data_IF_229709175252
#
_entry.id   IF_229709175252
#
_cell.length_a   1.000
_cell.length_b   1.000
_cell.length_c   1.000
_cell.angle_alpha   90.00
_cell.angle_beta   90.00
_cell.angle_gamma   90.00
#
_symmetry.space_group_name_H-M   'P 1'
#
loop_
_entity.id
_entity.type
_entity.pdbx_description
1 polymer ?
#
# COMPACT_ATOMS: atom_id res chain seq x y z
N UNK A 1 25.09 13.52 24.92
CA UNK A 1 25.22 13.29 23.20
C UNK A 1 25.04 11.80 23.47
N UNK A 2 24.39 11.26 22.56
CA UNK A 2 24.07 9.81 22.46
C UNK A 2 24.43 8.99 20.99
N UNK A 3 25.50 8.84 20.67
CA UNK A 3 25.42 8.33 19.50
C UNK A 3 25.59 6.71 18.78
N UNK A 4 24.96 6.11 17.64
CA UNK A 4 24.93 5.25 17.29
C UNK A 4 23.12 4.79 17.36
N UNK A 5 22.29 5.35 17.57
CA UNK A 5 20.95 5.49 17.17
C UNK A 5 20.75 5.23 16.02
N UNK A 6 19.70 4.68 15.56
CA UNK A 6 19.00 4.61 14.40
C UNK A 6 16.95 4.58 14.42
N UNK A 7 17.44 5.91 13.49
CA UNK A 7 16.22 7.32 14.08
C UNK A 7 15.69 6.74 12.06
N UNK A 8 14.22 6.51 12.29
CA UNK A 8 13.54 6.11 10.94
C UNK A 8 12.27 5.63 11.63
N UNK A 9 11.17 6.17 10.11
CA UNK A 9 9.87 5.91 9.96
C UNK A 9 9.39 6.95 10.83
N UNK A 10 10.04 8.11 10.90
CA UNK A 10 9.10 8.99 12.00
C UNK A 10 8.73 10.40 11.18
N UNK A 11 7.86 11.08 11.14
CA UNK A 11 6.83 12.19 10.66
C UNK A 11 7.67 13.41 11.29
N UNK A 12 7.93 14.40 10.63
CA UNK A 12 8.84 15.62 11.27
C UNK A 12 7.96 16.39 10.91
N UNK A 13 7.03 17.59 11.02
CA UNK A 13 6.15 18.15 10.96
C UNK A 13 6.32 19.33 11.62
N UNK A 14 6.12 20.34 10.67
CA UNK A 14 6.66 21.78 11.67
C UNK A 14 7.16 21.65 13.42
N UNK A 15 8.19 21.34 12.96
CA UNK A 15 9.45 21.72 13.54
C UNK A 15 9.91 23.06 13.65
N UNK A 16 10.57 24.50 14.17
CA UNK A 16 11.72 24.99 14.68
C UNK A 16 12.78 24.47 14.10
N UNK A 17 13.48 23.40 14.62
CA UNK A 17 14.56 22.90 13.99
C UNK A 17 14.45 21.31 13.98
N UNK A 18 14.33 20.78 12.52
CA UNK A 18 13.98 19.33 12.15
C UNK A 18 14.35 18.45 13.18
N UNK A 19 15.78 18.68 13.33
CA UNK A 19 16.09 17.72 14.59
C UNK A 19 17.94 18.22 14.98
N UNK A 20 18.00 17.86 15.76
CA UNK A 20 19.59 18.39 16.37
C UNK A 20 20.17 17.37 16.91
N UNK A 21 21.30 17.28 16.04
CA UNK A 21 22.73 15.93 16.53
C UNK A 21 23.92 16.95 16.50
N UNK A 22 24.31 16.72 17.73
CA UNK A 22 25.26 17.50 18.33
C UNK A 22 26.46 16.45 18.85
N UNK A 23 27.36 16.83 17.78
CA UNK A 23 28.54 15.79 18.43
C UNK A 23 28.15 14.30 18.71
N UNK A 24 27.44 13.95 17.99
CA UNK A 24 26.30 12.60 18.09
C UNK A 24 26.89 12.29 16.47
N UNK A 25 26.98 10.89 16.32
CA UNK A 25 27.04 9.78 15.61
C UNK A 25 25.20 9.19 15.15
N UNK A 26 24.68 9.79 14.45
CA UNK A 26 23.62 9.12 14.21
C UNK A 26 23.08 8.48 12.57
N UNK A 27 22.16 7.20 12.80
CA UNK A 27 21.72 6.75 11.44
C UNK A 27 20.12 6.98 11.57
N UNK A 28 20.50 8.08 10.23
CA UNK A 28 18.97 8.69 9.68
C UNK A 28 17.83 7.43 8.66
N UNK A 29 17.99 6.52 8.59
CA UNK A 29 17.28 5.95 7.72
C UNK A 29 17.50 4.23 8.15
N UNK A 30 16.73 3.26 7.37
CA UNK A 30 16.93 2.31 7.47
C UNK A 30 17.11 1.66 5.91
N UNK A 31 17.59 1.90 5.44
CA UNK A 31 18.19 2.01 3.99
C UNK A 31 16.97 1.71 2.91
N UNK A 32 17.42 1.19 1.94
CA UNK A 32 16.03 1.04 0.89
C UNK A 32 15.55 -0.72 0.99
N UNK A 33 14.46 -1.20 0.90
CA UNK A 33 13.37 -0.01 0.59
C UNK A 33 11.93 0.30 1.73
N UNK A 34 12.89 0.09 3.03
CA UNK A 34 12.10 0.28 3.48
C UNK A 34 12.12 2.32 4.03
N UNK A 35 13.55 2.91 3.85
CA UNK A 35 13.10 4.50 3.74
C UNK A 35 13.80 5.34 5.28
N UNK A 36 14.02 5.90 5.28
CA UNK A 36 14.27 7.19 6.26
C UNK A 36 13.14 7.66 7.15
N UNK A 37 12.99 8.77 6.95
CA UNK A 37 12.34 9.65 7.82
C UNK A 37 11.35 10.70 7.26
N UNK A 38 9.82 11.06 7.15
CA UNK A 38 9.62 12.12 6.10
C UNK A 38 9.93 13.10 6.83
N UNK A 39 10.12 14.36 6.08
CA UNK A 39 10.26 15.93 6.32
C UNK A 39 9.90 16.78 5.87
N UNK A 40 8.88 17.63 6.70
CA UNK A 40 8.04 18.48 5.73
C UNK A 40 9.04 19.69 5.29
N UNK A 41 9.99 19.41 5.20
CA UNK A 41 10.32 20.50 4.55
C UNK A 41 11.47 19.87 3.05
N UNK A 42 11.70 18.69 2.92
CA UNK A 42 11.95 18.04 2.01
C UNK A 42 10.73 18.00 0.37
N UNK A 43 11.33 19.08 -0.16
CA UNK A 43 10.59 19.32 -1.62
C UNK A 43 11.66 18.84 -2.56
N UNK A 44 12.85 17.55 -2.67
CA UNK A 44 12.82 17.46 -3.56
C UNK A 44 12.16 16.53 -4.87
N UNK A 45 12.57 15.79 -5.87
CA UNK A 45 12.21 14.85 -6.35
C UNK A 45 11.81 13.48 -6.14
N UNK A 46 11.43 12.85 -6.57
CA UNK A 46 10.87 11.41 -6.36
C UNK A 46 10.82 10.89 -8.19
N UNK A 47 12.01 10.62 -8.82
CA UNK A 47 11.17 9.85 -10.27
C UNK A 47 11.99 9.07 -10.22
N UNK A 48 12.87 8.60 -9.42
CA UNK A 48 14.03 7.83 -9.55
C UNK A 48 13.66 6.61 -8.52
N UNK A 49 13.96 5.49 -8.60
CA UNK A 49 13.81 4.04 -7.87
C UNK A 49 14.73 3.36 -7.58
N UNK A 50 14.75 2.40 -6.02
CA UNK A 50 15.60 1.07 -6.14
C UNK A 50 16.94 1.76 -5.40
N UNK A 51 17.70 0.85 -4.75
CA UNK A 51 18.81 1.50 -3.96
C UNK A 51 19.76 2.47 -4.58
N UNK A 52 19.92 2.19 -5.37
CA UNK A 52 21.11 3.42 -5.91
C UNK A 52 19.86 5.01 -6.26
N UNK A 53 18.75 4.87 -6.28
CA UNK A 53 17.60 5.85 -6.89
C UNK A 53 18.15 6.22 -8.15
N UNK A 54 18.20 5.03 -9.14
CA UNK A 54 19.14 5.28 -10.27
C UNK A 54 18.25 4.61 -11.68
N UNK A 55 17.13 3.88 -10.72
CA UNK A 55 15.92 3.90 -12.40
C UNK A 55 15.16 4.48 -12.58
N UNK A 56 14.52 4.62 -13.21
CA UNK A 56 13.00 5.76 -13.63
C UNK A 56 11.94 5.08 -12.94
N UNK A 57 11.42 5.93 -12.74
CA UNK A 57 9.92 6.14 -11.85
C UNK A 57 9.64 5.92 -10.33
N UNK A 58 8.97 6.64 -10.05
CA UNK A 58 8.59 7.27 -8.57
C UNK A 58 8.21 5.85 -7.75
N UNK A 59 8.87 5.82 -6.31
CA UNK A 59 8.32 5.08 -5.24
C UNK A 59 8.13 5.06 -4.09
N UNK A 60 7.83 6.66 -3.45
CA UNK A 60 7.80 7.42 -2.58
C UNK A 60 9.29 7.68 -1.43
N UNK A 61 10.09 7.46 -1.93
CA UNK A 61 11.26 7.89 -1.41
C UNK A 61 11.92 8.71 -2.08
N UNK A 62 12.31 9.78 -1.81
CA UNK A 62 13.13 10.56 -2.50
C UNK A 62 14.41 10.66 -3.42
N UNK A 63 14.82 10.67 -4.21
CA UNK A 63 15.92 10.51 -5.34
C UNK A 63 17.19 11.16 -4.24
N UNK A 64 17.29 12.06 -3.70
CA UNK A 64 18.29 12.27 -2.99
C UNK A 64 18.28 12.43 -1.08
N UNK A 65 19.23 12.15 -0.25
CA UNK A 65 19.31 12.32 0.97
C UNK A 65 18.90 13.83 1.50
N UNK A 66 18.63 13.95 2.73
CA UNK A 66 17.71 14.84 3.60
C UNK A 66 19.14 15.48 4.14
N UNK A 67 20.23 16.35 4.43
CA UNK A 67 21.03 16.64 5.55
C UNK A 67 20.12 17.59 6.76
N UNK A 68 20.08 16.41 7.52
CA UNK A 68 20.12 16.59 9.03
C UNK A 68 19.95 17.57 10.13
N UNK A 69 21.38 17.90 10.42
CA UNK A 69 22.21 18.84 11.12
C UNK A 69 23.21 19.74 9.98
N UNK A 70 22.36 19.98 8.25
CA UNK A 70 23.26 20.74 7.39
C UNK A 70 22.34 22.66 8.40
N UNK A 71 23.70 23.08 8.54
CA UNK A 71 23.30 24.51 8.77
C UNK A 71 24.86 25.10 8.59
N UNK A 72 24.95 26.42 8.33
CA UNK A 72 26.23 27.17 8.04
C UNK A 72 27.13 26.83 8.81
N UNK A 73 26.94 26.85 10.19
CA UNK A 73 28.39 26.23 11.07
C UNK A 73 28.37 24.59 11.01
N UNK A 74 27.97 23.89 10.63
CA UNK A 74 28.16 22.63 10.23
C UNK A 74 29.03 21.99 9.09
N UNK A 75 30.51 21.76 9.38
CA UNK A 75 31.46 21.47 8.39
C UNK A 75 31.23 20.34 7.76
N UNK A 76 31.03 20.51 6.46
CA UNK A 76 30.58 19.30 5.22
C UNK A 76 30.89 17.89 6.09
N UNK A 77 31.89 17.62 6.59
CA UNK A 77 32.53 16.47 6.43
C UNK A 77 31.90 15.85 7.80
N UNK A 78 31.05 17.11 8.30
CA UNK A 78 30.26 16.59 9.95
C UNK A 78 28.37 16.33 9.47
N UNK A 79 28.29 16.04 8.25
CA UNK A 79 26.65 16.50 8.17
C UNK A 79 26.44 15.00 7.97
N UNK A 80 25.27 14.84 8.63
CA UNK A 80 24.91 13.71 8.51
C UNK A 80 23.29 13.09 7.96
N UNK A 81 23.03 12.46 6.89
CA UNK A 81 22.11 12.27 5.69
C UNK A 81 20.65 10.82 6.35
N UNK A 82 19.99 11.32 5.97
CA UNK A 82 18.70 10.66 6.19
C UNK A 82 19.18 10.22 4.68
N UNK A 83 19.40 8.99 3.98
CA UNK A 83 19.80 8.92 2.43
C UNK A 83 18.43 8.49 1.96
N UNK A 84 17.28 8.19 2.24
CA UNK A 84 16.02 7.76 1.69
C UNK A 84 14.82 8.21 2.59
N UNK A 85 14.64 9.72 2.32
CA UNK A 85 13.63 10.25 2.70
C UNK A 85 12.43 10.02 2.54
N UNK A 86 11.66 10.21 2.71
CA UNK A 86 9.81 9.30 2.71
C UNK A 86 9.13 11.05 2.06
N UNK A 87 8.56 10.49 0.66
CA UNK A 87 8.03 11.67 -0.03
C UNK A 87 6.48 11.98 0.81
N UNK A 88 5.99 10.91 1.90
CA UNK A 88 5.18 11.07 1.99
C UNK A 88 5.25 10.66 3.81
N UNK A 89 4.10 11.08 4.52
CA UNK A 89 4.20 10.80 6.20
C UNK A 89 4.24 8.98 6.00
N UNK A 90 5.06 8.57 7.24
CA UNK A 90 4.77 7.15 7.29
C UNK A 90 3.80 7.07 8.49
N UNK A 91 3.05 5.65 7.99
CA UNK A 91 1.81 5.58 8.99
C UNK A 91 1.81 3.71 8.96
N UNK A 92 1.92 3.07 10.31
CA UNK A 92 2.04 1.73 10.51
C UNK A 92 1.00 1.54 11.51
N UNK A 93 0.15 0.42 10.83
CA UNK A 93 -1.22 -0.05 10.71
C UNK A 93 -1.37 -1.53 11.20
N UNK A 94 -1.53 -2.15 12.19
CA UNK A 94 -1.98 -3.60 12.58
C UNK A 94 -2.81 -4.18 12.07
N UNK A 95 -2.34 -4.74 11.44
CA UNK A 95 -3.52 -5.30 10.34
C UNK A 95 -3.73 -6.88 10.84
N UNK A 96 -3.16 -7.33 11.80
CA UNK A 96 -3.61 -7.96 12.92
C UNK A 96 -2.69 -7.96 14.33
N UNK A 97 -2.08 -8.90 14.97
CA UNK A 97 -1.79 -9.20 16.43
C UNK A 97 -0.36 -9.26 15.94
N UNK A 98 0.05 -9.51 14.74
CA UNK A 98 1.54 -9.69 14.36
C UNK A 98 2.36 -9.51 13.34
N UNK A 99 1.46 -9.35 12.74
CA UNK A 99 1.49 -8.65 11.00
C UNK A 99 1.10 -6.97 10.89
N UNK A 100 1.94 -6.06 10.31
CA UNK A 100 1.77 -5.11 10.31
C UNK A 100 1.80 -4.56 8.72
N UNK A 101 1.04 -3.39 8.25
CA UNK A 101 0.57 -2.99 7.00
C UNK A 101 1.57 -1.53 7.14
N UNK A 102 2.25 -1.00 6.16
CA UNK A 102 3.29 0.60 6.27
C UNK A 102 2.46 1.06 5.24
N UNK A 103 2.06 2.27 5.38
CA UNK A 103 1.50 3.49 4.34
C UNK A 103 2.59 4.21 4.42
N UNK A 104 2.83 4.99 3.70
CA UNK A 104 3.38 6.25 2.66
C UNK A 104 2.62 7.01 2.18
N UNK A 105 2.18 7.83 2.46
CA UNK A 105 1.33 8.71 2.13
C UNK A 105 1.46 10.29 1.95
N UNK A 106 0.80 10.85 1.00
CA UNK A 106 1.42 12.72 1.11
C UNK A 106 -0.04 13.48 1.49
N UNK A 107 -1.44 12.15 1.79
CA UNK A 107 -2.83 12.05 2.15
C UNK A 107 -2.69 11.73 3.91
N UNK A 108 -3.52 12.79 4.41
CA UNK A 108 -4.23 12.02 6.13
C UNK A 108 -4.81 10.83 5.77
N UNK A 109 -4.44 9.55 6.59
CA UNK A 109 -4.76 7.87 6.35
C UNK A 109 -5.85 8.13 7.58
N UNK A 110 -6.89 7.82 7.34
CA UNK A 110 -8.21 7.45 8.70
C UNK A 110 -8.66 5.82 8.33
N UNK A 111 -9.42 5.91 9.27
CA UNK A 111 -10.28 4.36 9.26
C UNK A 111 -9.85 3.42 8.50
N UNK A 112 -8.01 2.57 8.48
CA UNK A 112 -7.64 1.86 8.30
C UNK A 112 -8.41 0.52 9.19
N UNK A 113 -9.03 -0.57 8.11
CA UNK A 113 -9.30 -2.00 8.18
C UNK A 113 -8.55 -2.83 7.39
N UNK A 114 -8.50 -4.06 8.23
CA UNK A 114 -8.17 -5.12 7.28
C UNK A 114 -9.18 -6.65 7.54
N UNK A 115 -10.24 -7.44 6.95
CA UNK A 115 -10.86 -8.07 6.88
C UNK A 115 -10.47 -9.32 6.38
N UNK A 116 -8.92 -9.41 6.41
CA UNK A 116 -8.19 -11.13 5.96
C UNK A 116 -8.03 -10.78 4.06
N UNK A 117 -8.71 -10.38 3.38
CA UNK A 117 -8.98 -10.00 1.98
C UNK A 117 -8.92 -9.14 1.44
N UNK A 118 -9.20 -7.89 2.51
CA UNK A 118 -9.36 -6.53 1.65
C UNK A 118 -8.91 -5.63 2.82
N UNK A 119 -7.90 -4.44 2.14
CA UNK A 119 -7.51 -3.38 2.92
C UNK A 119 -8.07 -2.22 2.43
N UNK A 120 -8.76 -1.46 3.25
CA UNK A 120 -9.70 -0.36 3.39
C UNK A 120 -9.14 0.52 4.17
N UNK A 121 -8.78 1.95 3.46
CA UNK A 121 -9.03 3.28 4.54
C UNK A 121 -9.17 4.52 3.36
N UNK A 122 -9.73 5.71 4.17
CA UNK A 122 -9.55 6.66 3.63
C UNK A 122 -8.16 7.52 4.01
N UNK A 123 -8.34 8.09 2.47
CA UNK A 123 -7.17 9.22 2.16
C UNK A 123 -7.91 10.76 1.85
N UNK A 124 -7.24 11.40 2.35
CA UNK A 124 -7.90 13.11 2.29
C UNK A 124 -6.65 14.28 2.38
N UNK A 125 -7.06 14.80 1.28
CA UNK A 125 -5.96 15.65 0.70
C UNK A 125 -6.21 17.01 0.18
N UNK A 126 -5.71 18.18 0.06
CA UNK A 126 -6.36 19.43 -0.54
C UNK A 126 -6.82 19.34 -1.91
N UNK A 127 -7.84 19.59 -2.21
CA UNK A 127 -8.75 18.94 -3.71
C UNK A 127 -7.72 19.97 -4.46
N UNK A 128 -7.66 18.49 -5.30
CA UNK A 128 -7.48 19.43 -6.81
C UNK A 128 -5.75 19.06 -6.95
N UNK A 129 -5.33 18.43 -5.47
CA UNK A 129 -3.65 18.57 -6.08
C UNK A 129 -3.53 16.89 -6.21
N UNK A 130 -2.10 16.25 -6.64
CA UNK A 130 -1.64 15.00 -6.85
C UNK A 130 -1.64 14.74 -5.54
N UNK A 131 -1.92 13.25 -5.30
CA UNK A 131 -2.09 12.42 -4.28
C UNK A 131 -1.00 11.05 -4.44
N UNK A 132 -0.26 10.77 -3.64
CA UNK A 132 0.29 9.19 -4.02
C UNK A 132 0.19 8.28 -2.55
N UNK A 133 0.00 7.25 -3.21
CA UNK A 133 0.47 6.41 -1.86
C UNK A 133 1.17 4.91 -1.98
N UNK A 134 2.22 4.80 -1.49
CA UNK A 134 3.00 3.82 -1.25
C UNK A 134 2.59 2.83 -0.15
N UNK A 135 2.60 1.33 -0.22
CA UNK A 135 1.52 0.65 0.51
C UNK A 135 2.83 -0.71 0.73
N UNK A 136 3.28 -1.20 1.79
CA UNK A 136 4.06 -2.40 1.86
C UNK A 136 3.10 -3.09 2.47
N UNK A 137 2.40 -4.62 1.98
CA UNK A 137 1.65 -5.59 2.68
C UNK A 137 2.43 -6.93 3.14
N UNK A 138 2.43 -7.00 3.72
CA UNK A 138 3.10 -8.57 4.14
C UNK A 138 2.77 -9.77 3.45
N UNK A 139 3.31 -10.74 3.13
CA UNK A 139 2.86 -11.55 1.72
C UNK A 139 2.07 -13.10 2.51
N UNK A 140 2.55 -13.09 3.76
CA UNK A 140 1.52 -13.69 4.66
C UNK A 140 -0.33 -13.51 5.15
N UNK A 141 -0.20 -11.70 4.60
CA UNK A 141 -1.08 -11.37 5.25
C UNK A 141 -2.20 -11.56 3.67
N UNK A 142 -1.72 -11.03 2.47
CA UNK A 142 -2.51 -10.93 1.08
C UNK A 142 -1.26 -11.36 -0.04
N UNK A 143 -1.48 -12.42 -0.91
CA UNK A 143 -0.30 -12.64 -1.89
C UNK A 143 -1.16 -13.39 -2.94
N UNK A 144 -1.28 -12.54 -4.23
CA UNK A 144 -1.39 -12.94 -5.34
C UNK A 144 -1.47 -11.27 -6.32
N UNK A 145 -2.08 -11.45 -7.35
CA UNK A 145 -2.22 -10.24 -8.04
C UNK A 145 -3.59 -9.13 -7.47
N UNK A 146 -2.90 -8.03 -7.30
CA UNK A 146 -3.88 -7.12 -6.35
C UNK A 146 -4.94 -5.98 -7.50
N UNK A 147 -5.95 -5.87 -7.04
CA UNK A 147 -6.66 -4.81 -7.30
C UNK A 147 -6.69 -3.10 -6.45
N UNK A 148 -6.49 -2.63 -6.96
CA UNK A 148 -6.48 -1.03 -6.14
C UNK A 148 -7.62 -0.17 -6.50
N UNK A 149 -8.78 0.70 -5.83
CA UNK A 149 -9.40 1.30 -6.41
C UNK A 149 -9.54 2.00 -5.39
N UNK A 150 -9.98 3.51 -6.04
CA UNK A 150 -10.04 4.92 -5.31
C UNK A 150 -11.33 5.17 -5.95
N UNK A 151 -12.64 5.22 -4.54
CA UNK A 151 -13.62 6.13 -4.54
C UNK A 151 -14.73 5.05 -5.28
N UNK A 152 -14.39 3.70 -5.15
CA UNK A 152 -15.05 2.73 -6.50
C UNK A 152 -14.16 2.42 -7.62
N UNK A 153 -13.48 3.57 -8.12
CA UNK A 153 -12.87 3.65 -9.55
C UNK A 153 -11.79 2.66 -9.46
N UNK A 154 -11.03 1.28 -10.14
CA UNK A 154 -9.58 0.96 -10.42
C UNK A 154 -8.88 1.59 -10.92
N UNK A 155 -7.77 1.97 -10.11
CA UNK A 155 -6.54 2.73 -10.67
C UNK A 155 -5.27 1.45 -11.22
N UNK A 156 -4.70 1.74 -11.93
CA UNK A 156 -3.42 1.25 -11.89
C UNK A 156 -2.51 1.88 -10.77
N UNK A 157 -1.49 0.40 -10.73
CA UNK A 157 -0.69 0.77 -9.50
C UNK A 157 0.65 0.11 -10.13
N UNK A 158 1.84 0.57 -9.68
CA UNK A 158 3.12 0.30 -9.76
C UNK A 158 3.48 -0.76 -9.16
N UNK A 159 3.58 -2.55 -9.64
CA UNK A 159 4.42 -3.01 -8.15
C UNK A 159 5.57 -2.72 -8.30
N UNK A 160 6.18 -2.23 -6.45
CA UNK A 160 7.75 -2.26 -7.00
C UNK A 160 8.53 -3.07 -7.03
N UNK A 161 9.85 -2.78 -7.85
CA UNK A 161 10.81 -4.11 -7.70
C UNK A 161 11.37 -4.55 -6.48
N UNK A 162 11.28 -3.88 -5.53
CA UNK A 162 11.75 -4.12 -4.40
C UNK A 162 11.14 -5.18 -3.15
N UNK A 163 9.95 -5.28 -4.12
CA UNK A 163 8.80 -7.02 -3.74
C UNK A 163 9.57 -7.85 -3.50
N UNK A 164 9.29 -8.75 -2.75
CA UNK A 164 9.88 -10.21 -2.40
C UNK A 164 9.02 -11.30 -2.06
N UNK A 165 9.91 -12.21 -1.33
CA UNK A 165 9.23 -13.26 -0.96
C UNK A 165 8.10 -13.24 0.64
N UNK A 166 8.54 -11.77 0.83
CA UNK A 166 7.81 -11.42 2.53
C UNK A 166 6.90 -10.71 2.37
N UNK A 167 7.19 -9.24 1.52
CA UNK A 167 6.63 -8.22 1.44
C UNK A 167 6.19 -7.62 0.01
N UNK A 168 5.07 -7.38 -0.20
CA UNK A 168 4.68 -6.81 -1.37
C UNK A 168 4.75 -5.31 -1.38
N UNK A 169 5.13 -4.43 -2.47
CA UNK A 169 5.38 -2.94 -2.43
C UNK A 169 4.14 -2.53 -3.43
N UNK A 170 3.35 -1.75 -3.29
CA UNK A 170 2.32 -1.03 -3.96
C UNK A 170 2.44 0.40 -4.49
N UNK A 171 2.63 0.76 -5.48
CA UNK A 171 2.67 2.39 -5.28
C UNK A 171 1.81 3.01 -6.44
N UNK A 172 0.34 4.04 -5.76
CA UNK A 172 -0.36 4.40 -6.98
C UNK A 172 -0.61 5.89 -6.56
N UNK A 173 -0.82 6.64 -7.32
CA UNK A 173 -1.57 7.78 -7.78
C UNK A 173 -3.08 8.06 -7.62
N UNK A 174 -3.47 9.12 -7.17
CA UNK A 174 -4.43 9.22 -7.32
C UNK A 174 -4.58 11.06 -7.50
N UNK A 175 -5.72 11.45 -7.84
CA UNK A 175 -6.40 13.34 -7.65
C UNK A 175 -6.97 12.99 -5.65
N UNK A 176 -6.12 14.11 -5.47
CA UNK A 176 -6.50 14.22 -3.59
C UNK A 176 -7.94 15.10 -3.56
N UNK A 177 -8.61 14.37 -2.34
CA UNK A 177 -9.86 14.93 -2.13
C UNK A 177 -10.18 13.23 -0.88
N UNK A 178 -11.63 13.79 -0.20
CA UNK A 178 -11.86 12.64 0.76
C UNK A 178 -12.43 11.34 -0.26
N UNK A 179 -11.16 10.08 0.02
CA UNK A 179 -11.58 8.67 -0.75
C UNK A 179 -11.32 8.17 -0.40
N UNK A 180 -12.23 6.86 -0.33
CA UNK A 180 -11.86 5.55 -0.04
C UNK A 180 -11.17 4.90 -0.84
N UNK A 181 -10.03 4.21 -0.14
CA UNK A 181 -8.84 3.29 -1.00
C UNK A 181 -9.50 1.50 -0.39
N UNK A 182 -9.52 1.17 -1.52
CA UNK A 182 -9.47 -0.07 -1.08
C UNK A 182 -8.71 -1.13 -1.90
N UNK A 183 -8.27 -2.32 -1.35
CA UNK A 183 -7.04 -3.27 -1.75
C UNK A 183 -7.21 -4.59 -1.39
N UNK A 184 -7.45 -5.15 -2.97
CA UNK A 184 -8.05 -6.61 -2.87
C UNK A 184 -6.90 -7.50 -3.51
N UNK A 185 -7.44 -8.98 -3.37
CA UNK A 185 -7.42 -9.59 -4.11
C UNK A 185 -7.84 -9.73 -5.42
N UNK A 186 -7.20 -10.54 -6.65
CA UNK A 186 -7.80 -10.68 -8.10
C UNK A 186 -8.25 -12.31 -8.07
N UNK A 187 -9.79 -12.71 -8.05
CA UNK A 187 -10.40 -13.87 -7.84
C UNK A 187 -10.36 -14.32 -8.96
N UNK A 188 -9.37 -15.57 -9.31
CA UNK A 188 -9.78 -16.23 -10.84
C UNK A 188 -11.35 -16.51 -11.28
N UNK A 189 -11.58 -15.71 -11.73
CA UNK A 189 -12.96 -15.80 -12.58
C UNK A 189 -13.70 -16.90 -13.07
N UNK A 190 -12.88 -18.04 -13.48
CA UNK A 190 -13.21 -19.27 -13.76
C UNK A 190 -14.06 -19.94 -12.34
N UNK A 191 -14.01 -19.87 -10.83
CA UNK A 191 -14.20 -20.44 -9.93
C UNK A 191 -15.81 -19.60 -9.86
N UNK A 192 -16.10 -18.44 -9.85
CA UNK A 192 -17.46 -17.59 -10.37
C UNK A 192 -17.99 -18.31 -11.60
N UNK A 193 -17.20 -18.35 -12.64
CA UNK A 193 -18.16 -19.56 -14.15
C UNK A 193 -18.48 -21.04 -13.42
N UNK A 194 -17.48 -21.57 -12.68
CA UNK A 194 -17.78 -22.67 -12.22
C UNK A 194 -19.24 -23.06 -11.19
N UNK A 195 -19.06 -22.09 -10.23
CA UNK A 195 -20.52 -21.65 -9.35
C UNK A 195 -21.64 -21.93 -10.50
N UNK A 196 -21.69 -20.89 -11.41
CA UNK A 196 -22.90 -20.42 -12.68
C UNK A 196 -23.11 -21.50 -13.02
N UNK A 197 -22.32 -22.59 -13.61
CA UNK A 197 -22.36 -24.20 -14.35
C UNK A 197 -23.05 -25.06 -13.22
N UNK A 198 -22.31 -24.98 -11.94
CA UNK A 198 -22.60 -25.86 -11.36
C UNK A 198 -24.64 -25.51 -10.86
N UNK A 199 -24.57 -24.35 -10.55
CA UNK A 199 -25.84 -24.01 -10.11
C UNK A 199 -27.06 -24.40 -11.60
N UNK A 200 -26.86 -23.97 -12.26
CA UNK A 200 -27.28 -24.03 -13.68
C UNK A 200 -27.48 -25.79 -13.83
N UNK A 201 -26.85 -26.34 -13.66
CA UNK A 201 -26.80 -27.34 -14.06
C UNK A 201 -27.67 -27.95 -13.04
N UNK A 202 -27.83 -28.10 -11.61
CA UNK A 202 -28.40 -28.60 -10.91
C UNK A 202 -29.95 -27.72 -10.94
N UNK A 203 -30.65 -26.75 -11.13
CA UNK A 203 -31.54 -25.89 -11.67
C UNK A 203 -32.32 -27.10 -12.70
N UNK A 204 -31.64 -27.09 -13.83
CA UNK A 204 -31.83 -28.32 -14.83
C UNK A 204 -32.34 -29.31 -14.86
N UNK A 205 -31.37 -30.05 -13.56
CA UNK A 205 -31.98 -31.09 -13.29
C UNK A 205 -33.14 -31.33 -12.37
N UNK A 206 -33.45 -30.44 -11.73
CA UNK A 206 -34.54 -30.48 -10.40
C UNK A 206 -35.62 -30.49 -11.35
N UNK A 207 -35.65 -29.47 -12.13
CA UNK A 207 -36.51 -29.15 -13.77
C UNK A 207 -37.24 -30.33 -14.14
N UNK A 208 -36.33 -31.11 -14.46
CA UNK A 208 -36.31 -32.61 -15.39
C UNK A 208 -36.86 -33.32 -14.46
N UNK A 209 -36.45 -33.54 -13.22
CA UNK A 209 -37.46 -34.32 -12.14
C UNK A 209 -38.71 -34.04 -12.07
N UNK A 210 -39.20 -32.90 -11.98
CA UNK A 210 -40.76 -31.88 -11.66
C UNK A 210 -41.54 -33.00 -13.10
N UNK A 211 -40.66 -32.45 -14.40
CA UNK A 211 -41.23 -32.66 -15.34
C UNK A 211 -41.50 -34.01 -15.54
N UNK A 212 -40.41 -34.89 -14.97
CA UNK A 212 -40.75 -36.70 -15.48
C UNK A 212 -41.86 -37.03 -14.20
N UNK A 213 -42.05 -36.25 -13.17
CA UNK A 213 -42.86 -36.56 -12.26
C UNK A 213 -44.37 -36.52 -13.15
N UNK A 214 -44.87 -35.70 -13.59
CA UNK A 214 -45.83 -35.00 -13.95
C UNK A 214 -46.43 -36.21 -14.84
N UNK A 215 -45.40 -36.24 -16.13
CA UNK A 215 -45.53 -37.67 -16.95
C UNK A 215 -45.95 -39.05 -16.48
N UNK A 216 -45.73 -39.48 -15.22
CA UNK A 216 -46.56 -40.53 -14.61
C UNK A 216 -47.50 -40.55 -13.85
N UNK A 217 -47.96 -39.28 -13.96
CA UNK A 217 -49.34 -39.11 -12.99
C UNK A 217 -50.88 -39.21 -14.36
N UNK A 218 -50.31 -39.39 -15.33
CA UNK A 218 -51.34 -39.02 -16.93
C UNK A 218 -51.33 -40.42 -17.63
N UNK A 219 -51.23 -41.94 -17.18
CA UNK A 219 -51.09 -43.12 -18.03
C UNK A 219 -52.52 -43.38 -17.31
N UNK A 220 -53.40 -43.95 -18.10
CA UNK A 220 -54.72 -44.12 -17.46
C UNK A 220 -54.38 -45.76 -17.20
N UNK A 221 -54.95 -46.42 -16.19
CA UNK A 221 -54.91 -47.82 -16.22
C UNK A 221 -56.26 -48.60 -17.28
N UNK A 222 -55.81 -49.12 -18.38
CA UNK A 222 -56.01 -49.99 -19.29
C UNK A 222 -56.28 -51.69 -18.62
N UNK A 223 -57.70 -51.45 -18.33
CA UNK A 223 -58.13 -52.77 -17.27
C UNK A 223 -58.65 -53.83 -18.79
#
# INVERSE_FOLDING_TARGET
ESSNNSIYHNNFINNSNQAYSYNSINKWDYGYPSGGNYWNDYTNSDYQQGLDQNISGSDGVGDSGYGVNSNPQTPPELVQFDNYPLMGSFSDFNATSEQHVQIICNSSITDFQFNGTIISFYVSGENDTAGFCRICIPTSLMNGIYRVFVNGTEVSYNLLACSNSTHTYLYFIYTHSTKEVVIMLEFPSIMLFQLFMTSTLVLFVLRKKRGCKWFQLFLPSVT
#
